data_IF_368252772186
#
_entry.id   IF_368252772186
#
_cell.length_a   1.000
_cell.length_b   1.000
_cell.length_c   1.000
_cell.angle_alpha   90.00
_cell.angle_beta   90.00
_cell.angle_gamma   90.00
#
_symmetry.space_group_name_H-M   'P 1'
#
loop_
_entity.id
_entity.type
_entity.pdbx_description
1 polymer ?
#
# COMPACT_ATOMS: atom_id res chain seq x y z
N UNK A 1 19.99 -3.49 -0.31
CA UNK A 1 18.91 -2.34 1.10
C UNK A 1 17.73 -2.83 1.21
N UNK A 2 16.95 -2.67 2.40
CA UNK A 2 15.74 -2.92 2.79
C UNK A 2 15.10 -1.58 2.97
N UNK A 3 14.30 -0.81 2.28
CA UNK A 3 13.24 -0.46 2.52
C UNK A 3 11.86 -0.55 3.23
N UNK A 4 12.27 -0.10 4.82
CA UNK A 4 10.83 -0.75 6.05
C UNK A 4 9.53 0.30 5.94
N UNK A 5 9.55 1.36 4.95
CA UNK A 5 8.55 1.85 4.76
C UNK A 5 8.03 2.98 3.33
N UNK A 6 7.23 2.27 2.99
CA UNK A 6 6.60 2.26 1.49
C UNK A 6 5.29 2.08 1.39
N UNK A 7 4.64 3.16 0.76
CA UNK A 7 2.97 3.04 0.60
C UNK A 7 2.61 3.76 -1.27
N UNK A 8 2.20 1.98 -1.36
CA UNK A 8 1.84 1.83 -2.95
C UNK A 8 0.58 2.08 -2.33
N UNK A 9 -0.57 2.48 -3.13
CA UNK A 9 -1.83 2.56 -3.34
C UNK A 9 -2.34 2.03 -4.18
N UNK A 10 -3.99 1.38 -4.31
CA UNK A 10 -4.40 1.60 -5.98
C UNK A 10 -4.64 2.85 -6.56
N UNK A 11 -4.50 2.81 -7.63
CA UNK A 11 -4.43 4.02 -8.84
C UNK A 11 -5.32 5.51 -8.43
N UNK A 12 -6.69 4.77 -8.30
CA UNK A 12 -7.75 6.13 -7.56
C UNK A 12 -7.24 6.50 -5.89
N UNK A 13 -6.22 6.27 -5.04
CA UNK A 13 -5.80 6.76 -4.06
C UNK A 13 -4.49 7.80 -4.19
N UNK A 14 -3.55 6.91 -4.97
CA UNK A 14 -2.53 7.58 -5.34
C UNK A 14 -2.34 8.63 -5.74
N UNK A 15 -3.75 8.96 -7.27
CA UNK A 15 -3.36 9.43 -7.99
C UNK A 15 -4.07 11.16 -6.94
N UNK A 16 -5.13 10.50 -5.86
CA UNK A 16 -5.50 11.49 -4.72
C UNK A 16 -4.29 12.22 -4.18
N UNK A 17 -3.45 11.32 -3.54
CA UNK A 17 -2.02 11.53 -2.76
C UNK A 17 -1.15 12.61 -3.54
N UNK A 18 -0.35 12.28 -5.07
CA UNK A 18 -0.15 13.31 -5.88
C UNK A 18 -1.04 14.15 -6.09
N UNK A 19 -2.00 14.55 -6.15
CA UNK A 19 -2.75 15.97 -6.63
C UNK A 19 -2.53 16.78 -5.42
N UNK A 20 -3.19 15.89 -3.77
CA UNK A 20 -2.80 16.61 -2.79
C UNK A 20 -1.01 17.41 -2.20
N UNK A 21 -0.23 16.25 -2.56
CA UNK A 21 1.14 17.05 -2.58
C UNK A 21 1.55 18.00 -3.45
N UNK A 22 0.90 17.81 -4.60
CA UNK A 22 1.26 19.34 -5.57
C UNK A 22 0.61 20.61 -5.31
N UNK A 23 0.24 20.50 -4.57
CA UNK A 23 -0.66 22.32 -4.04
C UNK A 23 0.11 22.15 -2.87
N UNK A 24 0.82 21.48 -1.87
CA UNK A 24 1.29 21.79 -0.90
C UNK A 24 3.33 22.29 -1.51
N UNK A 25 3.33 21.30 -2.59
CA UNK A 25 4.95 21.29 -3.00
C UNK A 25 5.08 21.53 -5.10
N UNK A 26 4.43 22.29 -5.43
CA UNK A 26 4.25 22.50 -6.82
C UNK A 26 5.12 22.53 -7.55
N UNK A 27 6.74 22.06 -7.30
CA UNK A 27 8.16 21.81 -7.80
C UNK A 27 7.64 20.20 -7.98
N UNK A 28 7.26 19.18 -6.93
CA UNK A 28 6.93 18.06 -7.30
C UNK A 28 6.92 17.49 -8.43
N UNK A 29 8.25 17.30 -9.40
CA UNK A 29 7.97 15.94 -10.39
C UNK A 29 7.46 14.43 -10.96
N UNK A 30 6.44 14.40 -9.71
CA UNK A 30 5.65 13.17 -9.92
C UNK A 30 4.11 12.49 -10.67
N UNK A 31 4.45 12.10 -11.24
CA UNK A 31 2.89 11.85 -12.78
C UNK A 31 1.71 11.50 -11.60
N UNK A 32 0.42 11.90 -11.90
CA UNK A 32 -0.72 11.75 -11.01
C UNK A 32 -0.97 10.18 -11.55
N UNK A 33 -0.26 9.63 -12.78
CA UNK A 33 -0.41 7.99 -13.73
C UNK A 33 0.56 7.14 -13.12
N UNK A 34 1.14 7.66 -12.23
CA UNK A 34 2.21 6.47 -11.54
C UNK A 34 1.87 5.18 -11.12
N UNK A 35 2.27 4.47 -12.05
CA UNK A 35 1.87 3.11 -11.67
C UNK A 35 2.57 2.67 -10.63
N UNK A 36 1.73 0.95 -9.86
CA UNK A 36 2.62 0.50 -9.47
C UNK A 36 3.75 -0.26 -9.57
N UNK A 37 3.96 -0.81 -11.43
CA UNK A 37 5.07 -1.21 -11.77
C UNK A 37 6.13 -0.49 -11.93
N UNK A 38 6.03 0.96 -12.27
CA UNK A 38 6.88 2.12 -12.17
C UNK A 38 7.44 2.30 -11.09
N UNK A 39 6.84 2.22 -9.87
CA UNK A 39 7.23 2.60 -8.48
C UNK A 39 8.56 1.22 -8.06
N UNK A 40 7.95 -0.05 -8.37
CA UNK A 40 8.56 -1.14 -8.39
C UNK A 40 9.87 -1.36 -8.90
N UNK A 41 9.58 -0.90 -10.51
CA UNK A 41 11.30 -0.62 -11.55
C UNK A 41 12.29 0.15 -10.45
N UNK A 42 11.33 1.63 -10.09
CA UNK A 42 12.21 2.73 -9.47
C UNK A 42 12.72 2.12 -7.95
N UNK A 43 11.97 1.21 -7.75
CA UNK A 43 12.68 1.17 -6.35
C UNK A 43 14.05 -0.07 -6.17
N UNK A 44 13.48 -0.51 -7.61
CA UNK A 44 14.59 -1.73 -8.08
C UNK A 44 16.39 -1.12 -8.55
N UNK A 45 16.05 -0.19 -9.25
CA UNK A 45 16.89 0.62 -9.90
C UNK A 45 17.46 1.73 -8.62
N UNK A 46 17.26 2.10 -7.62
CA UNK A 46 17.50 2.69 -6.78
C UNK A 46 18.45 1.44 -5.67
N UNK A 47 18.51 -0.25 -6.16
CA UNK A 47 19.13 -1.11 -5.12
C UNK A 47 18.09 -1.33 -3.94
N UNK A 48 17.02 -1.13 -3.90
CA UNK A 48 16.06 -1.76 -3.06
C UNK A 48 15.71 -3.37 -3.01
N UNK A 49 16.28 -4.38 -2.38
CA UNK A 49 16.06 -5.65 -2.77
C UNK A 49 15.03 -5.99 -2.15
N UNK A 50 13.85 -5.72 -1.21
CA UNK A 50 12.97 -5.67 -0.15
C UNK A 50 12.20 -4.26 0.25
N UNK A 51 11.04 -4.16 -0.08
CA UNK A 51 10.23 -3.24 1.12
C UNK A 51 8.91 -3.81 1.20
N UNK A 52 8.74 -2.63 2.31
CA UNK A 52 7.66 -3.04 3.41
C UNK A 52 6.68 -2.45 2.70
N UNK A 53 5.58 -2.89 2.04
CA UNK A 53 4.26 -2.04 1.64
C UNK A 53 3.11 -1.88 2.55
N UNK A 54 2.25 -0.49 3.49
CA UNK A 54 2.02 -0.18 4.33
C UNK A 54 0.75 0.69 3.25
N UNK A 55 -0.74 -0.16 3.98
CA UNK A 55 -2.23 0.30 2.94
C UNK A 55 -2.83 0.95 4.68
N UNK A 56 -3.15 2.00 4.36
CA UNK A 56 -4.34 2.38 5.60
C UNK A 56 -5.43 2.87 4.94
N UNK A 57 -6.80 2.88 5.62
CA UNK A 57 -8.17 2.77 5.34
C UNK A 57 -8.46 4.10 5.36
N UNK A 58 -8.88 5.50 5.27
CA UNK A 58 -9.66 6.55 5.47
C UNK A 58 -10.95 6.91 5.93
N UNK A 59 -11.46 5.58 5.43
CA UNK A 59 -13.08 5.37 5.45
C UNK A 59 -13.19 3.33 6.12
N UNK A 60 -14.17 2.82 6.42
CA UNK A 60 -14.41 1.59 7.43
C UNK A 60 -14.75 0.96 6.04
N UNK A 61 -15.19 1.31 4.86
CA UNK A 61 -15.57 0.12 3.36
C UNK A 61 -14.28 0.23 2.38
N UNK A 62 -13.23 1.18 2.89
CA UNK A 62 -11.48 0.74 2.47
C UNK A 62 -10.77 -0.70 2.90
N UNK A 63 -11.30 -0.59 4.30
CA UNK A 63 -10.48 -1.71 4.79
C UNK A 63 -10.19 -3.12 3.71
N UNK A 64 -11.10 -3.60 3.48
CA UNK A 64 -11.03 -4.93 2.60
C UNK A 64 -10.19 -5.20 0.99
N UNK A 65 -10.45 -3.99 0.77
CA UNK A 65 -10.22 -3.73 -0.70
C UNK A 65 -8.68 -3.53 -0.66
N UNK A 66 -8.07 -2.66 0.02
CA UNK A 66 -7.26 -2.30 0.69
C UNK A 66 -5.94 -3.89 1.38
N UNK A 67 -6.65 -4.28 1.60
CA UNK A 67 -6.16 -5.93 2.13
C UNK A 67 -5.87 -6.36 0.69
N UNK A 68 -7.19 -6.51 0.49
CA UNK A 68 -6.81 -7.46 -1.08
C UNK A 68 -5.74 -7.17 -2.04
N UNK A 69 -5.26 -5.63 -2.52
CA UNK A 69 -4.94 -4.82 -2.75
C UNK A 69 -3.59 -5.11 -2.80
N UNK A 70 -2.83 -4.93 -1.26
CA UNK A 70 -1.64 -5.62 -0.94
C UNK A 70 -1.69 -6.84 -0.78
N UNK A 71 -2.19 -7.90 -0.88
CA UNK A 71 -2.14 -9.51 -1.06
C UNK A 71 -1.58 -9.24 -2.61
N UNK A 72 -2.58 -8.77 -3.45
CA UNK A 72 -2.38 -8.95 -5.03
C UNK A 72 -0.95 -8.03 -5.25
N UNK A 73 -0.05 -7.25 -4.62
CA UNK A 73 1.08 -7.01 -4.81
C UNK A 73 2.15 -8.20 -4.09
N UNK A 74 1.74 -8.55 -3.13
CA UNK A 74 2.40 -9.32 -3.09
C UNK A 74 2.71 -10.67 -3.67
N UNK A 75 1.56 -11.07 -4.49
CA UNK A 75 2.24 -12.03 -5.34
C UNK A 75 2.77 -11.65 -6.87
N UNK A 76 2.60 -10.08 -7.39
CA UNK A 76 2.88 -9.49 -8.26
C UNK A 76 4.30 -9.29 -8.23
N UNK A 77 5.07 -8.80 -7.08
CA UNK A 77 6.64 -8.65 -6.33
C UNK A 77 6.74 -9.30 -5.42
N UNK A 78 7.37 -10.43 -5.61
CA UNK A 78 8.13 -11.03 -4.83
C UNK A 78 9.07 -10.49 -3.69
N UNK A 79 9.63 -9.34 -3.72
CA UNK A 79 10.25 -8.73 -2.74
C UNK A 79 9.31 -7.58 -1.72
N UNK A 80 8.13 -7.63 -2.51
CA UNK A 80 7.21 -6.72 -1.92
C UNK A 80 6.64 -7.62 -0.74
N UNK A 81 6.63 -7.13 0.94
CA UNK A 81 6.51 -6.97 2.95
C UNK A 81 5.27 -6.54 2.57
N UNK A 82 4.16 -7.08 2.35
CA UNK A 82 3.00 -6.39 2.49
C UNK A 82 2.20 -6.91 3.56
N UNK A 83 1.53 -5.55 4.37
CA UNK A 83 0.78 -5.64 5.26
C UNK A 83 -0.44 -5.91 5.68
N UNK A 84 -1.34 -5.90 6.23
CA UNK A 84 -2.65 -5.79 6.12
C UNK A 84 -3.06 -4.61 7.03
N UNK A 85 -4.72 -4.12 6.77
CA UNK A 85 -5.05 -2.85 7.54
C UNK A 85 -6.47 -3.08 8.47
N UNK A 86 -6.77 -2.05 9.09
CA UNK A 86 -7.59 -2.31 9.37
C UNK A 86 -8.47 -0.77 10.05
N UNK A 87 -9.66 0.07 9.48
CA UNK A 87 -10.11 0.95 10.04
C UNK A 87 -10.39 0.67 11.50
N UNK A 88 -10.46 1.98 12.50
CA UNK A 88 -10.59 1.76 14.06
C UNK A 88 -12.31 1.92 13.78
N UNK A 89 -13.42 2.34 12.91
CA UNK A 89 -14.78 2.32 12.72
C UNK A 89 -15.53 1.17 12.07
N UNK A 90 -14.41 -0.20 11.70
CA UNK A 90 -15.48 -1.10 10.62
C UNK A 90 -15.68 -1.69 12.33
N UNK A 91 -16.73 -2.70 12.22
CA UNK A 91 -17.36 -2.70 13.76
C UNK A 91 -17.14 -4.21 13.23
N UNK A 92 -16.42 -5.17 12.56
CA UNK A 92 -15.75 -6.28 12.29
C UNK A 92 -13.95 -6.77 11.91
N UNK A 93 -13.83 -6.03 12.68
CA UNK A 93 -12.36 -5.70 13.06
C UNK A 93 -11.73 -6.92 12.88
N UNK A 94 -11.68 -7.68 13.46
CA UNK A 94 -11.13 -8.80 14.28
C UNK A 94 -11.16 -9.83 12.95
N UNK A 95 -12.55 -9.87 12.07
CA UNK A 95 -12.87 -10.51 11.20
C UNK A 95 -11.82 -9.82 10.00
N UNK A 96 -11.85 -8.83 9.80
CA UNK A 96 -10.88 -7.48 8.77
C UNK A 96 -9.64 -8.58 9.09
N UNK A 97 -8.74 -8.74 9.92
CA UNK A 97 -7.10 -8.80 10.94
C UNK A 97 -7.06 -10.38 10.43
N UNK A 98 -8.19 -11.06 10.30
CA UNK A 98 -8.26 -12.89 10.24
C UNK A 98 -7.88 -12.80 8.77
N UNK A 99 -9.07 -12.10 8.14
CA UNK A 99 -8.97 -12.52 6.27
C UNK A 99 -7.24 -11.80 6.38
N UNK A 100 -7.14 -10.68 6.47
CA UNK A 100 -5.29 -10.29 6.35
C UNK A 100 -4.65 -10.83 6.86
N UNK A 101 -4.66 -11.63 7.69
CA UNK A 101 -3.43 -12.54 8.58
C UNK A 101 -3.43 -13.67 7.60
N UNK A 102 -4.41 -14.56 7.87
CA UNK A 102 -4.33 -15.74 8.05
C UNK A 102 -5.02 -16.53 6.77
N UNK A 103 -5.80 -15.93 6.25
CA UNK A 103 -6.35 -15.85 4.36
C UNK A 103 -5.44 -15.41 3.37
N UNK A 104 -4.59 -14.21 3.41
CA UNK A 104 -3.99 -13.53 2.73
C UNK A 104 -2.52 -13.87 2.59
N UNK A 105 -2.66 -14.41 4.02
CA UNK A 105 -0.85 -14.30 4.46
C UNK A 105 -0.36 -12.82 4.36
N UNK A 106 -0.57 -12.00 4.66
CA UNK A 106 -0.05 -10.26 4.76
C UNK A 106 0.48 -10.55 6.34
N UNK A 107 1.76 -9.77 6.48
CA UNK A 107 2.47 -10.54 7.11
C UNK A 107 2.56 -9.76 8.58
N UNK A 108 1.66 -8.91 8.83
CA UNK A 108 1.21 -7.97 9.84
C UNK A 108 0.44 -7.35 9.67
N UNK A 109 0.08 -6.14 10.68
CA UNK A 109 -1.20 -4.92 10.84
C UNK A 109 -0.35 -3.87 10.65
N UNK A 110 -1.06 -3.02 9.54
CA UNK A 110 -0.24 -1.09 10.10
C UNK A 110 -2.29 -0.63 10.11
N UNK A 111 -2.09 0.43 12.36
CA UNK A 111 -2.74 1.01 12.26
C UNK A 111 -2.79 2.57 12.08
#
# INVERSE_FOLDING_TARGET
MIDAHIHIFPTYRSKKAVEWIKRYIPEINVSETLTEEEIIETLASHGISHFFNYVYPLKPEESRSLNRFNYELSKKANNAICFGSVHPGNADRVEIVKEALLEFGLVGIKF
#
